data_IF_164891899562
#
_entry.id   IF_164891899562
#
_cell.length_a   1.000
_cell.length_b   1.000
_cell.length_c   1.000
_cell.angle_alpha   90.00
_cell.angle_beta   90.00
_cell.angle_gamma   90.00
#
_symmetry.space_group_name_H-M   'P 1'
#
loop_
_entity.id
_entity.type
_entity.pdbx_description
1 polymer ?
#
# COMPACT_ATOMS: atom_id res chain seq x y z
N UNK A 1 71.97 -17.05 1.53
CA UNK A 1 70.45 -17.46 1.12
C UNK A 1 71.19 -18.10 -0.88
N UNK A 2 70.32 -19.15 -0.81
CA UNK A 2 70.45 -19.86 -1.73
C UNK A 2 69.32 -19.09 -2.91
N UNK A 3 70.48 -19.38 -4.31
CA UNK A 3 68.88 -19.29 -5.40
C UNK A 3 68.62 -20.25 -6.29
N UNK A 4 67.33 -20.41 -6.56
CA UNK A 4 66.78 -21.45 -6.75
C UNK A 4 67.38 -21.00 -8.53
N UNK A 5 67.96 -22.43 -9.17
CA UNK A 5 68.51 -22.12 -10.46
C UNK A 5 67.63 -21.67 -12.24
N UNK A 6 66.26 -22.25 -11.03
CA UNK A 6 64.85 -22.32 -12.53
C UNK A 6 64.79 -20.70 -12.40
N UNK A 7 64.02 -20.17 -11.63
CA UNK A 7 63.44 -18.81 -11.33
C UNK A 7 64.03 -17.85 -10.78
N UNK A 8 65.50 -17.90 -9.69
CA UNK A 8 66.13 -17.09 -9.43
C UNK A 8 65.57 -16.25 -7.72
N UNK A 9 64.70 -17.29 -7.76
CA UNK A 9 64.02 -16.83 -6.22
C UNK A 9 64.68 -17.22 -5.27
N UNK A 10 65.35 -16.24 -4.11
CA UNK A 10 65.97 -16.47 -2.70
C UNK A 10 65.14 -17.47 -1.83
N UNK A 11 66.00 -18.66 -1.18
CA UNK A 11 64.91 -19.78 -0.67
C UNK A 11 66.82 -19.84 0.57
N UNK A 12 65.21 -20.07 1.42
CA UNK A 12 66.52 -20.82 2.82
C UNK A 12 66.86 -21.94 2.93
N UNK A 13 66.03 -22.51 2.30
CA UNK A 13 65.87 -24.40 2.09
C UNK A 13 65.54 -24.92 1.25
N UNK A 14 66.51 -24.96 0.29
CA UNK A 14 67.12 -25.13 -1.29
C UNK A 14 66.51 -26.88 -1.35
N UNK A 15 65.47 -27.11 -2.17
CA UNK A 15 65.69 -28.65 -2.49
C UNK A 15 66.77 -29.30 -3.41
N UNK A 16 67.59 -29.79 -3.51
CA UNK A 16 68.61 -30.60 -4.16
C UNK A 16 67.85 -31.85 -5.19
N UNK A 17 68.14 -31.32 -6.51
CA UNK A 17 67.28 -32.53 -7.56
C UNK A 17 68.55 -33.62 -7.25
N UNK A 18 67.84 -34.98 -7.21
CA UNK A 18 68.85 -36.26 -7.05
C UNK A 18 69.39 -36.47 -8.86
N UNK A 19 68.79 -35.59 -9.81
CA UNK A 19 68.88 -35.86 -10.78
C UNK A 19 69.85 -35.33 -12.01
N UNK A 20 69.33 -33.69 -11.24
CA UNK A 20 70.69 -33.06 -12.12
C UNK A 20 71.62 -32.04 -10.47
N UNK A 21 71.33 -32.52 -9.94
CA UNK A 21 71.77 -31.86 -8.12
C UNK A 21 71.72 -30.65 -8.19
N UNK A 22 70.92 -30.10 -8.97
CA UNK A 22 70.54 -28.34 -8.79
C UNK A 22 69.74 -27.78 -7.96
N UNK A 23 69.67 -26.51 -7.58
CA UNK A 23 69.09 -26.32 -6.67
C UNK A 23 67.76 -25.59 -6.58
N UNK A 24 66.40 -25.76 -6.21
CA UNK A 24 65.30 -25.07 -6.35
C UNK A 24 64.29 -24.79 -5.11
N UNK A 25 63.02 -24.09 -5.55
CA UNK A 25 62.25 -23.70 -5.05
C UNK A 25 61.08 -24.47 -4.14
N UNK A 26 60.32 -24.78 -3.86
CA UNK A 26 59.09 -25.28 -3.52
C UNK A 26 58.49 -25.51 -4.75
N UNK A 27 57.86 -24.71 -5.55
CA UNK A 27 57.01 -25.18 -6.59
C UNK A 27 57.94 -25.83 -8.07
N UNK A 28 59.65 -25.71 -7.75
CA UNK A 28 60.42 -26.24 -9.06
C UNK A 28 61.01 -27.46 -8.56
N UNK A 29 60.53 -27.50 -7.18
CA UNK A 29 61.39 -29.23 -6.75
C UNK A 29 61.55 -30.48 -7.48
N UNK A 30 60.21 -30.93 -8.19
CA UNK A 30 60.13 -32.14 -8.94
C UNK A 30 60.88 -32.21 -10.23
N UNK A 31 61.86 -33.20 -11.08
CA UNK A 31 61.95 -32.78 -12.30
C UNK A 31 61.68 -32.39 -13.16
N UNK A 32 59.97 -32.79 -13.41
CA UNK A 32 59.13 -31.83 -14.48
C UNK A 32 59.15 -30.34 -14.36
N UNK A 33 59.32 -29.77 -13.30
CA UNK A 33 59.16 -28.63 -13.28
C UNK A 33 59.74 -27.64 -13.03
N UNK A 34 61.61 -28.06 -13.17
CA UNK A 34 62.42 -27.02 -13.58
C UNK A 34 63.19 -28.01 -15.14
N UNK A 35 62.66 -28.46 -15.77
CA UNK A 35 63.04 -28.76 -17.16
C UNK A 35 64.40 -30.13 -16.48
N UNK A 36 64.38 -30.70 -15.40
CA UNK A 36 65.66 -31.38 -15.34
C UNK A 36 66.25 -32.04 -16.69
N UNK A 37 67.70 -31.81 -17.28
CA UNK A 37 68.10 -32.44 -18.03
C UNK A 37 67.93 -33.99 -17.93
N UNK A 38 68.61 -34.51 -16.82
CA UNK A 38 68.42 -36.08 -16.31
C UNK A 38 66.76 -36.45 -16.10
N UNK A 39 65.81 -35.96 -16.67
CA UNK A 39 64.23 -36.40 -16.83
C UNK A 39 63.85 -37.73 -17.21
N UNK A 40 64.46 -38.65 -18.36
CA UNK A 40 64.31 -39.73 -18.54
C UNK A 40 64.55 -40.50 -17.42
N UNK A 41 65.67 -40.55 -16.68
CA UNK A 41 65.97 -41.13 -15.08
C UNK A 41 65.24 -40.67 -14.46
N UNK A 42 64.45 -39.76 -14.41
CA UNK A 42 63.06 -39.56 -13.16
C UNK A 42 61.64 -40.47 -14.20
N UNK A 43 61.31 -40.05 -14.81
CA UNK A 43 60.64 -41.25 -15.50
C UNK A 43 60.63 -43.01 -15.92
N UNK A 44 61.64 -42.94 -15.91
CA UNK A 44 61.83 -45.04 -16.02
C UNK A 44 61.88 -45.39 -14.24
N UNK A 45 61.15 -44.94 -13.35
CA UNK A 45 60.77 -45.31 -11.80
C UNK A 45 59.44 -45.81 -11.64
N UNK A 46 59.25 -46.53 -11.83
CA UNK A 46 57.82 -46.98 -11.26
C UNK A 46 57.56 -46.67 -9.74
N UNK A 47 55.75 -45.68 -10.11
CA UNK A 47 55.89 -45.25 -8.91
C UNK A 47 55.65 -46.37 -7.88
N UNK A 48 55.48 -46.02 -6.20
CA UNK A 48 55.71 -47.62 -5.20
C UNK A 48 54.22 -47.72 -6.05
N UNK A 49 53.95 -49.28 -5.54
CA UNK A 49 52.48 -49.96 -5.88
C UNK A 49 51.60 -49.69 -4.69
N UNK A 50 50.68 -48.83 -4.64
CA UNK A 50 49.77 -48.82 -3.34
C UNK A 50 48.55 -49.61 -4.37
N UNK A 51 48.42 -50.98 -3.45
CA UNK A 51 47.31 -51.93 -3.60
C UNK A 51 46.07 -51.78 -2.69
N UNK A 52 45.08 -50.56 -3.39
CA UNK A 52 44.18 -50.05 -3.33
C UNK A 52 43.13 -51.38 -3.45
N UNK A 53 42.69 -52.28 -2.54
CA UNK A 53 41.62 -52.69 -2.74
C UNK A 53 40.40 -51.72 -2.81
N UNK A 54 39.97 -51.91 -4.13
CA UNK A 54 38.80 -50.77 -4.67
C UNK A 54 37.35 -51.94 -3.83
N UNK A 55 37.22 -51.30 -2.48
CA UNK A 55 35.71 -51.22 -2.01
C UNK A 55 34.73 -50.86 -3.67
N UNK A 56 33.73 -51.71 -3.46
CA UNK A 56 32.92 -51.19 -4.63
C UNK A 56 32.44 -49.88 -4.00
N UNK A 57 32.69 -48.75 -4.95
CA UNK A 57 32.45 -47.62 -4.38
C UNK A 57 30.66 -47.33 -5.17
N UNK A 58 29.49 -47.21 -4.30
CA UNK A 58 28.27 -47.05 -4.62
C UNK A 58 28.05 -46.03 -5.27
N UNK A 59 27.39 -45.84 -6.65
CA UNK A 59 27.27 -44.56 -7.43
C UNK A 59 27.35 -43.79 -6.30
N UNK A 60 28.17 -42.13 -6.28
CA UNK A 60 27.49 -41.36 -5.61
C UNK A 60 26.09 -40.50 -6.38
N UNK A 61 25.03 -40.87 -5.76
CA UNK A 61 23.74 -40.11 -6.10
C UNK A 61 23.97 -38.68 -4.94
N UNK A 62 23.92 -37.69 -6.51
CA UNK A 62 23.60 -36.31 -6.10
C UNK A 62 22.21 -35.60 -5.66
N UNK A 63 21.96 -35.04 -4.44
CA UNK A 63 20.78 -34.15 -4.74
C UNK A 63 20.82 -33.22 -4.52
N UNK A 64 20.18 -31.96 -5.20
CA UNK A 64 19.87 -30.49 -5.13
C UNK A 64 19.58 -29.83 -3.79
N UNK A 65 19.79 -28.97 -3.52
CA UNK A 65 19.64 -27.94 -2.29
C UNK A 65 18.21 -27.37 -2.80
N UNK A 66 17.72 -26.82 -1.38
CA UNK A 66 15.91 -27.52 -1.46
C UNK A 66 15.54 -26.09 -2.18
N UNK A 67 14.14 -26.46 -2.75
CA UNK A 67 13.06 -25.31 -3.24
C UNK A 67 12.89 -23.93 -2.45
N UNK A 68 13.64 -23.15 -2.13
CA UNK A 68 12.84 -22.14 -1.44
C UNK A 68 12.17 -21.86 -0.69
N UNK A 69 12.02 -21.35 0.78
CA UNK A 69 10.62 -21.13 1.39
C UNK A 69 9.73 -20.25 0.69
N UNK A 70 8.40 -20.27 0.79
CA UNK A 70 7.25 -19.37 -0.03
C UNK A 70 6.51 -18.34 1.10
N UNK A 71 7.02 -16.53 1.33
CA UNK A 71 6.81 -15.98 2.19
C UNK A 71 5.03 -16.49 2.46
N UNK A 72 5.00 -16.42 4.07
CA UNK A 72 3.66 -16.71 4.41
C UNK A 72 3.26 -14.99 4.47
N UNK A 73 1.80 -14.65 3.94
CA UNK A 73 1.40 -13.45 4.24
C UNK A 73 0.01 -13.25 5.20
N UNK A 74 0.11 -13.47 6.76
CA UNK A 74 -0.82 -13.66 7.49
C UNK A 74 -2.06 -12.49 7.61
N UNK A 75 -3.45 -12.59 8.11
CA UNK A 75 -3.83 -11.19 8.65
C UNK A 75 -3.91 -11.58 10.23
N UNK A 76 -3.82 -11.03 11.02
CA UNK A 76 -3.71 -10.91 12.20
C UNK A 76 -5.22 -10.05 12.51
N UNK A 77 -6.51 -10.62 12.86
CA UNK A 77 -7.42 -9.92 13.44
C UNK A 77 -7.47 -9.36 14.84
N UNK A 78 -7.41 -8.01 14.76
CA UNK A 78 -7.85 -7.78 16.10
C UNK A 78 -8.93 -7.80 16.65
N UNK A 79 -9.07 -8.70 17.86
CA UNK A 79 -11.09 -7.62 18.52
C UNK A 79 -10.42 -6.35 18.79
N UNK A 80 -11.70 -6.01 18.22
CA UNK A 80 -12.27 -4.64 18.79
C UNK A 80 -12.71 -4.96 20.38
N UNK A 81 -12.00 -4.00 21.04
CA UNK A 81 -12.17 -4.21 22.54
C UNK A 81 -12.83 -2.27 22.61
N UNK A 82 -14.28 -3.23 22.91
CA UNK A 82 -15.04 -1.80 23.05
C UNK A 82 -14.73 -0.59 24.55
N UNK A 83 -13.59 -0.93 25.08
CA UNK A 83 -13.50 -0.57 26.09
C UNK A 83 -12.62 0.76 25.78
N UNK A 84 -11.96 1.29 24.66
CA UNK A 84 -11.29 2.48 24.55
C UNK A 84 -12.83 3.63 24.45
N UNK A 85 -13.75 3.31 23.97
CA UNK A 85 -15.04 4.24 23.95
C UNK A 85 -15.50 4.87 25.49
N UNK A 86 -15.53 3.66 26.21
CA UNK A 86 -16.29 3.68 27.79
C UNK A 86 -15.08 4.47 28.49
N UNK A 87 -13.81 4.67 28.09
CA UNK A 87 -12.92 6.03 29.30
C UNK A 87 -12.57 7.04 28.15
N UNK A 88 -12.79 7.19 27.19
CA UNK A 88 -13.25 8.53 26.26
C UNK A 88 -14.74 8.91 26.75
N UNK A 89 -15.83 8.30 27.18
CA UNK A 89 -17.05 8.75 27.25
C UNK A 89 -17.26 9.27 28.73
N UNK A 90 -16.44 8.44 29.69
CA UNK A 90 -16.26 8.51 31.36
C UNK A 90 -15.56 10.10 31.28
N UNK A 91 -14.26 10.47 30.39
CA UNK A 91 -13.81 11.48 30.37
C UNK A 91 -14.50 12.61 29.83
N UNK A 92 -15.38 12.88 29.11
CA UNK A 92 -15.98 13.99 28.45
C UNK A 92 -16.81 14.01 29.06
N UNK A 93 -17.39 12.91 30.00
CA UNK A 93 -18.75 13.40 30.98
C UNK A 93 -18.15 14.02 32.32
N UNK A 94 -16.66 13.53 32.56
CA UNK A 94 -16.04 15.01 33.65
C UNK A 94 -15.51 15.66 33.27
N UNK A 95 -15.18 16.11 31.74
CA UNK A 95 -15.22 17.31 31.09
C UNK A 95 -16.04 18.22 31.14
N UNK A 96 -17.58 17.91 30.76
CA UNK A 96 -18.61 18.80 30.73
C UNK A 96 -18.89 19.29 32.40
N UNK A 97 -18.77 18.41 33.39
CA UNK A 97 -19.11 18.75 34.47
C UNK A 97 -18.09 19.91 35.19
N UNK A 98 -16.93 20.06 34.93
CA UNK A 98 -16.15 20.61 35.39
C UNK A 98 -16.43 22.51 34.39
N UNK A 99 -16.96 22.83 33.49
CA UNK A 99 -16.91 23.96 32.48
C UNK A 99 -18.10 24.79 32.83
N UNK A 100 -19.22 24.64 33.84
CA UNK A 100 -20.52 24.95 34.47
C UNK A 100 -20.14 26.64 35.26
N UNK A 101 -19.07 27.05 35.29
CA UNK A 101 -18.88 28.37 36.47
C UNK A 101 -18.41 29.71 35.99
N UNK A 102 -17.69 29.78 34.31
CA UNK A 102 -17.33 30.93 33.90
C UNK A 102 -17.59 31.59 32.75
N UNK A 103 -18.62 31.03 32.10
CA UNK A 103 -18.83 31.97 30.63
C UNK A 103 -20.34 32.60 30.63
N UNK A 104 -20.63 33.31 31.48
CA UNK A 104 -21.75 33.79 31.32
C UNK A 104 -21.58 35.38 31.88
N UNK A 105 -20.18 36.07 31.43
CA UNK A 105 -20.58 37.47 31.18
C UNK A 105 -19.85 38.23 30.23
N UNK A 106 -19.36 37.17 29.14
CA UNK A 106 -18.50 37.68 28.21
C UNK A 106 -19.54 38.54 27.16
N UNK A 107 -20.74 37.82 27.05
CA UNK A 107 -21.29 38.72 25.70
C UNK A 107 -22.17 39.62 25.73
N UNK A 108 -22.39 40.36 26.60
CA UNK A 108 -23.31 41.17 26.86
C UNK A 108 -22.09 42.58 26.62
N UNK A 109 -20.94 42.53 26.54
CA UNK A 109 -19.97 43.82 26.06
C UNK A 109 -19.76 44.11 24.58
N UNK A 110 -20.07 43.78 23.45
CA UNK A 110 -20.08 43.59 22.60
C UNK A 110 -21.56 44.56 21.60
N UNK A 111 -22.34 44.53 22.25
CA UNK A 111 -23.08 45.59 21.94
C UNK A 111 -23.35 46.96 21.79
N UNK A 112 -21.96 47.49 22.31
CA UNK A 112 -22.01 49.21 22.46
C UNK A 112 -20.91 49.77 22.08
N UNK A 113 -20.25 48.79 20.79
CA UNK A 113 -19.08 49.93 20.08
C UNK A 113 -19.58 50.53 18.57
N UNK A 114 -20.18 51.05 18.70
CA UNK A 114 -20.40 52.35 17.59
C UNK A 114 -19.17 53.35 17.15
N UNK A 115 -19.13 53.16 15.86
CA UNK A 115 -18.15 54.55 15.94
C UNK A 115 -18.30 54.67 14.07
N UNK A 116 -19.14 55.86 14.05
CA UNK A 116 -18.97 56.29 12.68
C UNK A 116 -18.22 57.45 12.31
N UNK A 117 -17.30 57.45 11.38
CA UNK A 117 -16.82 59.03 11.27
C UNK A 117 -16.75 59.07 9.29
N UNK A 118 -17.23 60.45 9.10
CA UNK A 118 -17.34 60.86 8.18
C UNK A 118 -16.27 60.25 6.79
N UNK A 119 -17.10 60.28 5.12
CA UNK A 119 -16.53 60.25 4.01
C UNK A 119 -17.00 61.25 3.49
N UNK A 120 -16.37 61.99 2.54
CA UNK A 120 -16.51 63.30 2.16
C UNK A 120 -17.87 63.23 0.74
N UNK A 121 -18.60 63.77 0.34
CA UNK A 121 -19.42 63.49 -1.18
C UNK A 121 -18.78 63.70 -2.10
N UNK A 122 -19.29 62.42 -3.25
CA UNK A 122 -18.73 62.45 -4.21
C UNK A 122 -19.83 62.77 -5.17
N UNK A 123 -19.89 63.23 -6.45
CA UNK A 123 -21.06 63.63 -7.23
C UNK A 123 -21.66 63.08 -7.80
N UNK A 124 -23.20 62.95 -8.01
CA UNK A 124 -24.07 61.93 -8.44
C UNK A 124 -23.85 61.58 -9.59
N UNK A 125 -23.33 59.97 -9.64
CA UNK A 125 -23.11 59.51 -11.41
C UNK A 125 -24.38 58.87 -11.32
N UNK A 126 -24.92 59.02 -12.60
CA UNK A 126 -26.37 58.50 -12.74
C UNK A 126 -26.46 56.94 -13.09
N UNK A 127 -26.76 56.56 -12.53
CA UNK A 127 -27.08 55.21 -12.19
C UNK A 127 -28.03 54.70 -12.49
N UNK A 128 -28.77 55.39 -13.68
CA UNK A 128 -29.99 54.96 -14.36
C UNK A 128 -29.88 54.41 -15.83
N UNK A 129 -28.61 55.00 -16.08
CA UNK A 129 -27.91 54.45 -17.40
C UNK A 129 -26.69 53.27 -16.60
N UNK A 130 -26.66 52.73 -15.97
CA UNK A 130 -25.59 51.73 -15.36
C UNK A 130 -26.62 49.93 -15.29
N UNK A 131 -27.77 50.38 -14.70
CA UNK A 131 -28.33 49.77 -14.15
C UNK A 131 -29.17 48.90 -15.26
N UNK A 132 -28.54 48.58 -16.62
CA UNK A 132 -28.55 47.62 -17.62
C UNK A 132 -28.24 46.55 -16.98
N UNK A 133 -28.28 45.77 -15.96
CA UNK A 133 -28.47 44.43 -15.99
C UNK A 133 -27.63 43.42 -15.96
N UNK A 134 -26.36 43.29 -15.57
CA UNK A 134 -25.43 42.43 -14.91
C UNK A 134 -25.54 42.21 -13.85
N UNK A 135 -26.44 40.59 -13.67
CA UNK A 135 -26.66 39.99 -12.45
C UNK A 135 -25.43 39.67 -12.08
N UNK A 136 -24.47 39.59 -11.11
CA UNK A 136 -23.17 38.71 -11.30
C UNK A 136 -23.25 37.49 -11.87
N UNK A 137 -22.29 37.33 -12.26
CA UNK A 137 -22.21 35.75 -12.77
C UNK A 137 -21.83 35.00 -11.99
N UNK A 138 -21.96 35.36 -10.37
CA UNK A 138 -21.13 34.62 -9.37
C UNK A 138 -22.45 34.90 -8.16
N UNK A 139 -23.00 33.97 -7.57
CA UNK A 139 -23.94 33.92 -6.32
C UNK A 139 -23.20 33.06 -5.20
N UNK A 140 -23.85 33.59 -4.16
CA UNK A 140 -23.44 32.91 -2.64
C UNK A 140 -24.71 32.42 -2.05
N UNK A 141 -24.49 31.08 -1.53
CA UNK A 141 -26.05 30.62 -0.85
C UNK A 141 -25.57 29.73 0.01
N UNK A 142 -25.85 30.05 1.17
CA UNK A 142 -25.42 29.54 2.69
C UNK A 142 -26.39 28.02 3.20
N UNK A 143 -26.34 27.34 2.75
CA UNK A 143 -27.20 25.78 3.60
C UNK A 143 -27.04 25.52 5.27
N UNK A 144 -28.29 25.28 5.61
CA UNK A 144 -28.11 25.37 7.12
C UNK A 144 -27.01 24.39 7.41
N UNK A 145 -25.66 23.86 6.74
CA UNK A 145 -25.35 22.81 7.65
C UNK A 145 -23.96 23.30 8.54
N UNK A 146 -23.34 23.24 9.63
CA UNK A 146 -21.87 23.83 9.89
C UNK A 146 -20.91 23.24 9.64
N UNK A 147 -20.22 23.98 9.38
CA UNK A 147 -18.48 23.65 9.28
C UNK A 147 -17.62 23.43 10.71
N UNK A 148 -16.57 22.97 10.58
CA UNK A 148 -15.89 23.04 12.08
C UNK A 148 -15.91 23.59 12.86
N UNK A 149 -15.99 25.32 12.30
CA UNK A 149 -16.03 26.54 12.90
C UNK A 149 -17.14 27.08 13.64
N UNK A 150 -18.45 26.22 13.32
CA UNK A 150 -19.92 26.51 13.36
C UNK A 150 -20.38 27.50 13.05
N UNK A 151 -19.89 28.16 11.70
CA UNK A 151 -20.37 28.68 10.58
C UNK A 151 -21.11 27.71 9.62
N UNK A 152 -22.25 28.42 8.81
CA UNK A 152 -22.68 27.85 7.64
C UNK A 152 -21.55 27.33 6.28
N UNK A 153 -22.09 26.40 5.88
CA UNK A 153 -21.38 25.85 4.62
C UNK A 153 -22.34 27.39 3.76
N UNK A 154 -21.27 27.72 2.53
CA UNK A 154 -21.60 28.90 1.70
C UNK A 154 -20.66 28.26 0.25
N UNK A 155 -21.99 28.00 -0.85
CA UNK A 155 -21.70 27.38 -1.80
C UNK A 155 -21.76 29.25 -2.86
N UNK A 156 -20.42 28.87 -3.40
CA UNK A 156 -20.38 30.07 -4.77
C UNK A 156 -20.57 29.41 -6.04
N UNK A 157 -21.65 29.55 -6.34
CA UNK A 157 -21.93 28.97 -7.84
C UNK A 157 -21.51 30.12 -8.91
N UNK A 158 -21.31 29.06 -10.10
CA UNK A 158 -21.21 30.34 -11.04
C UNK A 158 -22.22 29.87 -12.39
N UNK A 159 -22.48 30.90 -13.08
CA UNK A 159 -23.70 30.66 -13.68
C UNK A 159 -23.58 30.30 -15.20
N UNK A 160 -22.32 30.39 -15.31
CA UNK A 160 -21.68 29.86 -16.43
C UNK A 160 -20.66 28.44 -16.00
N UNK A 161 -20.98 27.99 -15.36
CA UNK A 161 -20.43 26.65 -14.62
C UNK A 161 -21.43 25.20 -15.32
N UNK A 162 -20.46 24.02 -15.97
CA UNK A 162 -21.43 23.17 -16.75
C UNK A 162 -21.39 22.38 -16.07
N UNK A 163 -22.28 21.35 -16.81
CA UNK A 163 -22.51 19.83 -16.10
C UNK A 163 -21.17 19.03 -16.72
N UNK A 164 -20.21 18.65 -16.48
CA UNK A 164 -19.04 17.74 -16.61
C UNK A 164 -19.56 16.49 -17.13
N UNK A 165 -18.41 15.89 -18.46
CA UNK A 165 -18.63 14.53 -18.47
C UNK A 165 -17.41 13.71 -17.59
N UNK A 166 -17.65 12.87 -17.13
CA UNK A 166 -17.22 11.66 -16.32
C UNK A 166 -15.62 11.66 -16.38
N UNK A 167 -14.78 12.16 -17.87
CA UNK A 167 -13.47 12.18 -17.62
C UNK A 167 -13.62 13.40 -17.62
N UNK A 168 -13.62 14.46 -18.04
CA UNK A 168 -13.12 15.88 -17.19
C UNK A 168 -13.46 15.68 -15.26
N UNK A 169 -14.24 15.28 -15.20
CA UNK A 169 -14.84 15.25 -13.55
C UNK A 169 -13.51 15.02 -13.19
N UNK A 170 -12.99 13.19 -13.42
CA UNK A 170 -11.86 12.87 -13.14
C UNK A 170 -10.87 13.55 -12.85
N UNK A 171 -10.28 14.19 -14.27
CA UNK A 171 -9.34 15.11 -14.32
C UNK A 171 -9.35 16.39 -13.58
N UNK A 172 -10.72 16.66 -13.02
CA UNK A 172 -11.02 17.91 -12.36
C UNK A 172 -9.66 17.55 -10.45
N UNK A 173 -10.87 16.23 -10.33
CA UNK A 173 -10.11 15.73 -8.84
C UNK A 173 -8.95 15.54 -8.80
N UNK A 174 -8.79 14.88 -10.05
CA UNK A 174 -7.05 14.30 -9.67
C UNK A 174 -5.99 16.21 -10.01
N UNK A 175 -6.16 16.91 -9.77
CA UNK A 175 -5.54 18.07 -10.32
C UNK A 175 -5.99 19.05 -9.12
N UNK A 176 -7.29 18.98 -8.34
CA UNK A 176 -7.74 19.26 -7.23
C UNK A 176 -7.19 19.11 -5.66
N UNK A 177 -6.50 19.63 -4.95
CA UNK A 177 -5.72 19.42 -4.15
C UNK A 177 -6.75 19.14 -2.40
N UNK A 178 -7.72 19.12 -1.99
CA UNK A 178 -8.92 19.47 -1.43
C UNK A 178 -8.54 18.47 -0.52
N UNK A 179 -8.39 16.74 -1.34
CA UNK A 179 -8.16 15.22 -0.46
C UNK A 179 -7.00 15.53 -0.08
N UNK A 180 -5.85 15.97 0.00
CA UNK A 180 -4.98 16.05 0.22
C UNK A 180 -4.59 17.22 2.24
N UNK A 181 -5.81 17.86 2.04
CA UNK A 181 -6.16 17.99 3.29
C UNK A 181 -5.90 17.31 4.57
N UNK A 182 -5.83 17.42 5.93
CA UNK A 182 -6.18 16.60 6.92
C UNK A 182 -7.59 16.54 7.69
N UNK A 183 -8.30 15.74 8.10
CA UNK A 183 -9.67 15.95 8.72
C UNK A 183 -9.23 16.41 10.33
N UNK A 184 -9.73 17.34 10.60
CA UNK A 184 -9.57 17.64 12.36
C UNK A 184 -10.82 18.02 12.21
N UNK A 185 -11.27 17.35 13.83
CA UNK A 185 -12.46 17.82 14.60
C UNK A 185 -12.80 19.13 15.25
N UNK A 186 -11.83 19.88 15.19
CA UNK A 186 -11.64 21.09 15.87
C UNK A 186 -11.56 22.60 14.46
N UNK A 187 -11.32 22.10 13.09
CA UNK A 187 -10.91 23.29 12.13
C UNK A 187 -11.41 22.56 10.78
N UNK A 188 -11.37 21.10 9.94
CA UNK A 188 -11.59 21.05 9.21
C UNK A 188 -12.43 19.77 9.31
N UNK A 189 -13.57 19.64 9.12
CA UNK A 189 -14.43 18.32 8.84
C UNK A 189 -15.42 18.32 7.24
N UNK A 190 -15.67 17.05 7.48
CA UNK A 190 -16.60 16.81 6.08
C UNK A 190 -17.25 17.76 4.94
N UNK A 191 -18.06 18.74 5.88
CA UNK A 191 -18.50 19.99 5.83
C UNK A 191 -17.69 20.74 4.90
N UNK A 192 -16.39 20.97 5.45
CA UNK A 192 -15.13 22.03 5.00
C UNK A 192 -14.67 21.39 4.16
N UNK A 193 -14.47 20.29 3.78
CA UNK A 193 -13.94 19.75 2.60
C UNK A 193 -15.20 19.62 1.01
N UNK A 194 -16.21 19.48 1.74
CA UNK A 194 -17.38 19.25 0.46
C UNK A 194 -17.47 20.94 0.15
N UNK A 195 -17.42 21.59 1.06
CA UNK A 195 -17.31 23.39 0.57
C UNK A 195 -16.45 23.55 -0.37
N UNK A 196 -15.07 22.88 -0.10
CA UNK A 196 -14.11 23.61 -0.53
C UNK A 196 -14.11 23.48 -1.79
N UNK A 197 -14.45 21.66 -2.05
CA UNK A 197 -14.13 20.85 -3.42
C UNK A 197 -14.91 21.64 -4.28
N UNK A 198 -16.57 22.04 -3.87
CA UNK A 198 -17.65 22.34 -4.66
C UNK A 198 -17.41 23.42 -5.22
N UNK A 199 -17.01 24.71 -4.27
CA UNK A 199 -16.31 26.10 -4.96
C UNK A 199 -15.51 26.21 -6.08
N UNK A 200 -14.19 25.38 -5.72
CA UNK A 200 -13.13 25.19 -6.77
C UNK A 200 -13.54 24.43 -7.69
N UNK A 201 -14.67 23.24 -7.86
CA UNK A 201 -15.23 22.89 -9.14
C UNK A 201 -16.18 24.09 -9.79
N UNK A 202 -17.01 25.14 -9.01
CA UNK A 202 -17.28 25.94 -9.67
C UNK A 202 -16.91 27.06 -10.11
N UNK A 203 -15.47 27.40 -9.39
CA UNK A 203 -14.30 28.32 -10.12
C UNK A 203 -13.59 27.74 -11.20
N UNK A 204 -13.50 26.24 -11.10
CA UNK A 204 -12.55 26.02 -12.92
C UNK A 204 -14.07 25.42 -13.92
N UNK A 205 -15.40 26.10 -13.57
CA UNK A 205 -16.50 26.30 -14.48
C UNK A 205 -17.06 25.05 -14.47
N UNK A 206 -16.84 24.00 -13.56
CA UNK A 206 -17.54 22.94 -12.98
C UNK A 206 -18.37 22.69 -12.33
N UNK A 207 -20.55 22.29 -12.88
CA UNK A 207 -21.32 22.69 -11.78
C UNK A 207 -20.94 21.82 -10.75
N UNK A 208 -21.14 22.09 -9.65
CA UNK A 208 -21.11 21.21 -8.60
C UNK A 208 -22.52 20.88 -7.35
N UNK A 209 -22.52 19.97 -6.53
CA UNK A 209 -23.55 19.92 -5.56
C UNK A 209 -23.16 20.02 -4.61
N UNK A 210 -23.39 20.21 -3.34
CA UNK A 210 -23.22 19.56 -1.53
C UNK A 210 -24.31 18.73 -1.62
N UNK A 211 -23.95 17.75 -0.86
CA UNK A 211 -24.80 16.57 -0.61
C UNK A 211 -24.68 16.21 0.72
N UNK A 212 -25.40 16.52 1.62
CA UNK A 212 -25.69 15.90 3.59
C UNK A 212 -25.73 14.33 2.88
N UNK A 213 -25.29 13.37 3.97
CA UNK A 213 -26.32 12.19 4.15
C UNK A 213 -26.06 11.68 5.46
N UNK A 214 -27.40 11.40 5.69
CA UNK A 214 -27.59 10.77 7.24
C UNK A 214 -27.23 9.07 7.19
N UNK A 215 -26.88 8.27 8.19
CA UNK A 215 -26.83 6.50 8.30
C UNK A 215 -28.07 6.23 8.99
N UNK A 216 -28.53 5.06 9.38
CA UNK A 216 -29.06 4.67 10.22
C UNK A 216 -28.27 4.39 11.60
N UNK A 217 -27.30 4.52 11.62
CA UNK A 217 -26.64 4.83 12.97
C UNK A 217 -24.97 5.35 12.78
N UNK A 218 -24.54 6.18 13.52
CA UNK A 218 -23.84 6.95 13.19
C UNK A 218 -24.21 7.94 12.75
N UNK A 219 -22.54 9.39 13.12
CA UNK A 219 -22.91 11.00 12.31
C UNK A 219 -22.74 10.88 10.95
N UNK A 220 -23.66 12.32 10.73
CA UNK A 220 -24.05 12.06 9.02
C UNK A 220 -22.34 12.65 8.84
N UNK A 221 -22.47 12.56 7.10
CA UNK A 221 -21.40 12.59 6.70
C UNK A 221 -21.83 14.10 5.46
N UNK A 222 -20.96 14.55 5.23
CA UNK A 222 -20.91 15.64 3.40
C UNK A 222 -19.84 14.93 2.63
N UNK A 223 -20.93 15.29 1.49
CA UNK A 223 -19.92 15.13 0.25
C UNK A 223 -20.13 15.95 -1.21
N UNK A 224 -19.71 15.65 -2.54
CA UNK A 224 -20.13 16.27 -3.34
C UNK A 224 -21.07 15.43 -4.55
N UNK A 225 -22.03 16.54 -5.25
CA UNK A 225 -22.20 15.27 -6.26
C UNK A 225 -22.26 16.21 -7.59
N UNK A 226 -22.08 15.41 -8.44
CA UNK A 226 -21.70 16.09 -10.23
C UNK A 226 -22.73 15.56 -11.13
N UNK A 227 -23.50 16.22 -11.81
CA UNK A 227 -24.58 15.69 -12.99
C UNK A 227 -23.40 15.61 -14.00
N UNK A 228 -23.08 14.51 -14.29
CA UNK A 228 -22.35 14.13 -15.36
C UNK A 228 -22.94 14.27 -17.06
N UNK A 229 -22.44 14.20 -17.95
CA UNK A 229 -23.08 14.51 -19.05
C UNK A 229 -23.46 12.77 -20.13
N UNK A 230 -22.43 11.93 -19.52
CA UNK A 230 -22.22 10.40 -20.44
C UNK A 230 -22.81 9.26 -18.81
N UNK A 231 -22.46 9.63 -17.43
CA UNK A 231 -23.13 8.67 -16.99
C UNK A 231 -23.87 9.32 -15.73
N UNK A 232 -24.77 10.18 -15.77
CA UNK A 232 -25.78 10.80 -15.06
C UNK A 232 -25.09 11.31 -13.62
N UNK A 233 -25.59 11.67 -12.63
CA UNK A 233 -25.51 11.72 -11.21
C UNK A 233 -23.74 10.45 -10.41
N UNK A 234 -23.17 11.45 -9.91
CA UNK A 234 -21.64 10.92 -9.76
C UNK A 234 -21.19 11.60 -8.34
N UNK A 235 -21.50 10.92 -7.26
CA UNK A 235 -21.28 11.28 -5.79
C UNK A 235 -19.66 11.17 -5.46
N UNK A 236 -18.91 12.38 -5.33
CA UNK A 236 -17.60 12.48 -4.87
C UNK A 236 -17.12 12.52 -3.48
N UNK A 237 -16.57 11.89 -2.67
CA UNK A 237 -16.25 11.93 -1.23
C UNK A 237 -14.82 12.24 -0.87
N UNK A 238 -14.46 13.45 -1.22
CA UNK A 238 -12.61 14.37 -1.60
C UNK A 238 -12.20 14.23 0.17
N UNK A 239 -12.84 13.61 1.50
CA UNK A 239 -12.86 13.57 2.57
C UNK A 239 -10.96 12.77 2.98
N UNK A 240 -10.50 13.75 2.97
CA UNK A 240 -8.93 13.28 3.20
C UNK A 240 -8.28 12.50 4.31
N UNK A 241 -6.98 12.77 4.64
CA UNK A 241 -6.15 11.73 5.10
C UNK A 241 -7.10 12.25 7.28
N UNK A 242 -6.75 10.92 8.20
CA UNK A 242 -6.87 11.34 8.96
C UNK A 242 -8.53 11.16 9.12
N UNK A 243 -9.58 10.83 8.59
CA UNK A 243 -11.02 10.54 8.93
C UNK A 243 -11.17 9.39 8.67
N UNK A 244 -11.68 8.06 8.20
CA UNK A 244 -11.20 6.97 7.28
C UNK A 244 -9.66 6.24 7.59
N UNK A 245 -9.22 5.40 8.60
CA UNK A 245 -8.60 4.45 8.38
C UNK A 245 -8.35 3.65 7.11
N UNK A 246 -7.37 4.32 6.57
CA UNK A 246 -6.99 3.53 4.87
C UNK A 246 -6.11 1.99 5.56
N UNK A 247 -6.40 0.93 4.87
CA UNK A 247 -5.48 -0.26 5.42
C UNK A 247 -5.07 -0.92 4.12
N UNK A 248 -3.63 -1.20 4.05
CA UNK A 248 -2.71 -1.67 2.94
C UNK A 248 -2.06 -3.32 3.66
N UNK A 249 -1.92 -3.71 2.67
CA UNK A 249 -1.43 -5.05 2.87
C UNK A 249 0.04 -5.23 2.71
N UNK A 250 1.32 -5.12 3.69
CA UNK A 250 2.36 -5.37 3.25
C UNK A 250 3.21 -6.43 3.94
N UNK A 251 3.39 -7.39 3.34
CA UNK A 251 4.43 -8.70 4.06
C UNK A 251 3.26 -9.53 5.11
N UNK A 252 2.22 -9.47 4.27
CA UNK A 252 1.27 -10.15 5.72
C UNK A 252 1.16 -9.71 7.16
N UNK A 253 0.92 -7.85 7.05
CA UNK A 253 0.99 -7.33 8.23
C UNK A 253 -0.51 -6.11 7.31
N UNK A 254 -1.52 -6.14 8.18
CA UNK A 254 -2.40 -5.16 8.06
C UNK A 254 -1.89 -4.08 8.59
N UNK A 255 -1.56 -3.08 7.80
CA UNK A 255 -0.86 -1.51 8.10
C UNK A 255 -1.72 -0.27 7.95
N UNK A 256 -1.73 0.36 8.48
CA UNK A 256 -1.88 1.76 8.15
C UNK A 256 -1.33 2.36 7.12
N UNK A 257 -2.39 2.49 6.12
CA UNK A 257 -2.12 3.69 4.73
C UNK A 257 -1.67 4.65 4.50
N UNK A 258 -1.27 6.01 4.25
CA UNK A 258 -1.71 6.95 3.72
C UNK A 258 -1.80 6.58 2.25
N UNK A 259 -3.04 6.41 1.50
CA UNK A 259 -2.83 6.53 0.12
C UNK A 259 -2.40 7.84 -0.48
N UNK A 260 -1.87 7.94 -1.73
CA UNK A 260 -0.99 9.02 -2.31
C UNK A 260 -2.43 10.12 -2.66
N UNK A 261 -3.34 9.39 -2.97
CA UNK A 261 -4.91 10.50 -2.92
C UNK A 261 -5.87 9.62 -2.24
N UNK A 262 -7.06 10.68 -1.82
CA UNK A 262 -7.73 10.49 -0.68
C UNK A 262 -9.26 10.57 -1.79
N UNK A 263 -8.91 11.00 -2.90
CA UNK A 263 -10.62 11.23 -3.17
C UNK A 263 -11.13 9.40 -3.85
N UNK A 264 -12.32 9.34 -3.60
CA UNK A 264 -12.98 8.47 -4.38
C UNK A 264 -14.55 8.49 -4.53
N UNK A 265 -14.73 7.98 -5.14
CA UNK A 265 -16.35 7.49 -6.06
C UNK A 265 -17.53 7.04 -5.19
N UNK A 266 -17.76 7.68 -4.43
CA UNK A 266 -19.31 7.31 -3.62
C UNK A 266 -20.48 6.95 -4.10
N UNK A 267 -20.75 5.67 -3.54
CA UNK A 267 -22.19 4.99 -4.00
C UNK A 267 -23.20 4.97 -2.93
N UNK A 268 -23.93 5.76 -3.42
CA UNK A 268 -24.94 6.18 -2.13
C UNK A 268 -26.18 5.84 -2.64
N UNK A 269 -27.22 4.79 -1.75
CA UNK A 269 -28.41 4.53 -2.13
C UNK A 269 -29.26 4.60 -0.90
N UNK A 270 -30.02 5.47 -0.64
CA UNK A 270 -31.27 5.33 0.75
C UNK A 270 -31.44 3.47 1.05
N UNK A 271 -31.26 3.41 2.19
CA UNK A 271 -31.71 1.41 2.66
C UNK A 271 -30.42 1.07 2.49
N UNK A 272 -29.09 0.98 1.47
CA UNK A 272 -27.89 0.16 1.36
C UNK A 272 -26.80 0.93 2.13
N UNK A 273 -25.58 0.29 2.13
CA UNK A 273 -24.34 0.55 2.40
C UNK A 273 -23.95 1.81 1.30
N UNK A 274 -22.87 2.56 2.24
CA UNK A 274 -22.23 3.97 1.62
C UNK A 274 -21.12 3.05 1.40
N UNK A 275 -20.93 3.12 0.25
CA UNK A 275 -19.74 2.19 -0.61
C UNK A 275 -18.82 3.32 -1.20
N UNK A 276 -17.62 3.01 -1.12
CA UNK A 276 -16.44 3.91 -1.36
C UNK A 276 -15.18 3.10 -2.38
N UNK A 277 -15.36 3.51 -3.83
CA UNK A 277 -14.19 3.02 -4.73
C UNK A 277 -13.32 4.13 -5.01
N UNK A 278 -12.13 4.07 -4.97
CA UNK A 278 -10.49 5.32 -5.20
C UNK A 278 -11.25 5.58 -7.02
N UNK A 279 -11.32 6.70 -7.18
CA UNK A 279 -11.20 7.10 -8.43
C UNK A 279 -10.39 6.60 -9.47
N UNK A 280 -9.04 6.21 -9.08
CA UNK A 280 -8.22 5.40 -10.05
C UNK A 280 -8.88 4.20 -10.65
N UNK A 281 -9.91 3.48 -9.59
CA UNK A 281 -10.51 2.05 -10.14
C UNK A 281 -11.42 2.12 -10.09
N UNK A 282 -12.58 3.24 -9.82
CA UNK A 282 -13.88 3.35 -10.12
C UNK A 282 -14.52 3.84 -11.63
N UNK A 283 -14.75 2.89 -12.78
CA UNK A 283 -14.75 2.68 -13.60
C UNK A 283 -16.72 3.39 -14.11
N UNK A 284 -17.63 2.79 -13.06
CA UNK A 284 -19.30 3.76 -13.20
C UNK A 284 -19.17 3.95 -11.70
N UNK A 285 -20.84 4.77 -11.86
CA UNK A 285 -21.36 5.81 -10.59
C UNK A 285 -22.77 4.62 -10.13
N UNK A 286 -22.75 3.04 -10.92
CA UNK A 286 -23.91 3.07 -10.56
C UNK A 286 -23.53 1.95 -9.52
N UNK A 287 -24.41 1.57 -8.44
CA UNK A 287 -24.55 1.15 -6.93
C UNK A 287 -24.14 -0.69 -7.64
N UNK A 288 -24.40 -0.76 -8.48
CA UNK A 288 -24.24 -2.35 -8.77
C UNK A 288 -22.59 -2.55 -8.75
N UNK A 289 -21.67 -1.68 -9.67
CA UNK A 289 -20.69 -1.79 -9.59
C UNK A 289 -19.47 -1.80 -8.25
N UNK A 290 -20.06 -1.27 -7.71
CA UNK A 290 -19.71 -1.37 -5.87
C UNK A 290 -19.93 -2.82 -5.33
N UNK A 291 -20.78 -2.98 -5.41
CA UNK A 291 -22.04 -4.52 -5.32
C UNK A 291 -20.90 -5.72 -5.83
N UNK A 292 -20.42 -5.59 -7.02
CA UNK A 292 -19.50 -6.30 -7.56
C UNK A 292 -17.50 -6.15 -7.27
N UNK A 293 -17.69 -5.06 -7.42
CA UNK A 293 -16.24 -4.94 -6.59
C UNK A 293 -15.95 -5.12 -5.10
N UNK A 294 -16.93 -4.89 -4.43
CA UNK A 294 -16.72 -5.30 -2.76
C UNK A 294 -17.05 -6.83 -2.88
N UNK A 295 -17.72 -7.55 -3.88
CA UNK A 295 -17.44 -9.27 -3.51
C UNK A 295 -16.23 -9.75 -4.43
N UNK A 296 -15.58 -8.97 -5.54
CA UNK A 296 -14.61 -9.36 -5.57
C UNK A 296 -13.04 -9.02 -4.63
N UNK A 297 -13.52 -8.26 -3.77
CA UNK A 297 -12.70 -7.61 -2.38
C UNK A 297 -12.57 -9.56 -1.24
N UNK A 298 -14.10 -9.70 -1.57
CA UNK A 298 -14.13 -10.88 -0.35
C UNK A 298 -13.77 -12.00 -1.34
N UNK A 299 -14.23 -12.20 -2.42
CA UNK A 299 -13.28 -13.86 -2.85
C UNK A 299 -11.45 -13.46 -2.91
N UNK A 300 -10.81 -12.27 -3.10
CA UNK A 300 -9.81 -12.17 -3.15
C UNK A 300 -9.64 -12.61 -1.58
N UNK A 301 -9.87 -11.76 -0.69
CA UNK A 301 -9.43 -12.42 1.12
C UNK A 301 -9.85 -13.50 1.48
N UNK A 302 -10.87 -14.54 0.81
CA UNK A 302 -10.63 -15.48 1.13
C UNK A 302 -9.71 -16.35 0.45
N UNK A 303 -9.14 -16.35 -0.53
CA UNK A 303 -8.42 -17.12 -1.50
C UNK A 303 -6.95 -17.08 -1.17
N UNK A 304 -6.40 -15.41 -0.61
CA UNK A 304 -5.50 -14.71 0.15
C UNK A 304 -5.42 -15.99 1.32
N UNK A 305 -6.40 -15.92 2.35
CA UNK A 305 -6.41 -17.02 3.52
C UNK A 305 -5.57 -18.43 3.28
N UNK A 306 -6.84 -18.88 2.09
CA UNK A 306 -6.38 -20.15 1.08
C UNK A 306 -4.87 -20.25 1.13
N UNK A 307 -4.58 -19.31 0.53
CA UNK A 307 -3.01 -19.47 -0.54
C UNK A 307 -2.22 -19.88 0.99
N UNK A 308 -2.48 -18.86 2.20
CA UNK A 308 -1.42 -18.67 2.97
C UNK A 308 -1.23 -19.76 3.90
N UNK A 309 -2.55 -20.39 4.35
CA UNK A 309 -2.83 -21.88 4.93
C UNK A 309 -1.78 -23.21 4.54
N UNK A 310 -1.77 -22.92 2.81
CA UNK A 310 -1.03 -23.55 1.98
C UNK A 310 0.58 -23.56 1.99
N UNK A 311 1.10 -22.50 1.82
CA UNK A 311 2.54 -21.90 1.82
C UNK A 311 2.90 -21.85 3.38
N UNK A 312 1.79 -22.03 4.61
CA UNK A 312 2.44 -22.59 5.83
C UNK A 312 2.81 -23.92 6.17
N UNK A 313 1.69 -25.06 5.46
CA UNK A 313 2.25 -26.38 5.62
C UNK A 313 3.14 -26.85 4.39
N UNK A 314 3.19 -26.34 3.24
CA UNK A 314 4.23 -26.02 2.33
C UNK A 314 6.35 -25.57 3.26
N UNK A 315 5.80 -25.19 4.08
CA UNK A 315 7.29 -24.14 4.63
C UNK A 315 7.43 -25.39 5.47
N UNK A 316 6.26 -26.07 6.32
CA UNK A 316 6.76 -26.99 7.25
C UNK A 316 7.27 -28.56 6.38
N UNK A 317 7.03 -29.21 5.59
CA UNK A 317 7.66 -29.76 4.83
C UNK A 317 8.40 -29.77 4.30
N UNK A 318 9.09 -28.52 3.73
CA UNK A 318 10.60 -28.02 3.36
C UNK A 318 11.32 -27.79 4.51
N UNK A 319 11.05 -27.87 5.92
CA UNK A 319 11.50 -27.79 7.13
C UNK A 319 11.92 -29.10 7.53
N UNK A 320 10.78 -30.08 7.21
CA UNK A 320 11.07 -31.45 7.16
C UNK A 320 12.30 -31.83 6.65
N UNK A 321 11.86 -31.54 5.41
CA UNK A 321 13.23 -31.73 4.37
C UNK A 321 14.49 -31.42 4.63
N UNK A 322 14.46 -30.55 4.89
CA UNK A 322 15.59 -29.82 5.71
C UNK A 322 16.74 -30.58 6.49
N UNK A 323 15.96 -31.07 7.74
CA UNK A 323 16.15 -31.60 8.98
C UNK A 323 16.54 -33.41 8.29
N UNK A 324 15.60 -34.06 7.27
CA UNK A 324 15.98 -35.15 6.65
C UNK A 324 17.54 -34.87 5.98
N UNK A 325 17.38 -33.63 5.15
CA UNK A 325 18.76 -33.90 4.32
C UNK A 325 19.84 -33.77 5.29
N UNK A 326 19.88 -33.25 6.38
CA UNK A 326 20.78 -32.99 6.96
C UNK A 326 22.13 -31.75 6.34
N UNK A 327 21.91 -30.94 5.88
CA UNK A 327 22.68 -29.75 4.67
C UNK A 327 23.48 -31.10 3.42
N UNK A 328 23.24 -32.36 3.50
CA UNK A 328 24.24 -33.16 2.53
C UNK A 328 23.48 -32.78 1.13
N UNK A 329 24.79 -33.06 0.66
CA UNK A 329 24.61 -33.46 -1.40
C UNK A 329 24.87 -34.18 -2.01
N UNK A 330 25.42 -35.19 -1.11
CA UNK A 330 25.73 -36.32 -1.86
C UNK A 330 25.19 -37.65 -0.78
N UNK A 331 24.14 -38.65 -1.39
CA UNK A 331 23.51 -39.11 -0.61
C UNK A 331 24.04 -40.87 -1.03
N UNK A 332 24.68 -41.71 0.02
CA UNK A 332 25.27 -42.55 -0.51
C UNK A 332 24.45 -44.24 -0.52
N UNK A 333 23.66 -43.94 0.09
CA UNK A 333 22.57 -44.95 0.76
C UNK A 333 21.11 -45.08 -0.24
N UNK A 334 21.41 -45.97 -1.23
CA UNK A 334 20.48 -46.11 -2.49
C UNK A 334 18.66 -45.66 -1.82
N UNK A 335 18.42 -46.26 -0.61
CA UNK A 335 17.02 -45.94 -0.05
C UNK A 335 16.50 -44.63 0.29
N UNK A 336 17.58 -44.14 1.12
CA UNK A 336 17.26 -42.84 1.78
C UNK A 336 17.37 -41.88 0.27
N UNK A 337 18.39 -42.62 -0.49
CA UNK A 337 18.22 -41.09 -1.87
C UNK A 337 16.60 -41.40 -2.21
N UNK A 338 16.34 -42.43 -2.67
CA UNK A 338 14.78 -42.80 -3.27
C UNK A 338 14.41 -41.72 -2.30
N UNK A 339 14.30 -41.83 -1.09
CA UNK A 339 12.89 -41.00 -0.16
C UNK A 339 13.32 -39.52 0.04
N UNK A 340 14.85 -39.12 -0.27
CA UNK A 340 15.08 -38.12 -0.42
C UNK A 340 14.29 -36.88 -1.69
N UNK A 341 14.55 -37.81 -2.67
CA UNK A 341 14.39 -37.19 -4.34
C UNK A 341 12.94 -37.10 -4.01
N UNK A 342 11.90 -38.31 -3.65
CA UNK A 342 10.56 -38.29 -3.43
C UNK A 342 10.15 -37.11 -2.87
N UNK A 343 10.55 -36.83 -1.95
CA UNK A 343 10.29 -35.79 -0.96
C UNK A 343 10.85 -34.30 -1.77
N UNK A 344 11.52 -34.25 -2.60
CA UNK A 344 12.37 -32.92 -3.43
C UNK A 344 11.25 -33.09 -4.78
N UNK A 345 10.63 -33.96 -5.08
CA UNK A 345 9.94 -33.45 -6.44
C UNK A 345 8.51 -33.52 -5.74
N UNK A 346 8.19 -34.22 -4.86
CA UNK A 346 6.93 -33.60 -3.89
C UNK A 346 7.00 -31.94 -3.86
N UNK A 347 7.91 -31.41 -3.16
CA UNK A 347 8.23 -30.38 -2.98
C UNK A 347 7.71 -29.53 -4.09
N UNK A 348 8.39 -29.66 -5.20
CA UNK A 348 8.88 -28.83 -6.03
C UNK A 348 7.57 -29.16 -6.82
N UNK A 349 6.47 -30.00 -7.03
CA UNK A 349 5.35 -30.06 -7.86
C UNK A 349 4.35 -29.04 -6.69
N UNK A 350 4.42 -29.10 -5.95
CA UNK A 350 3.40 -28.21 -4.73
C UNK A 350 4.33 -26.62 -4.74
N UNK A 351 5.65 -26.09 -4.55
CA UNK A 351 5.68 -24.77 -5.30
C UNK A 351 5.51 -24.39 -5.79
N UNK A 352 5.45 -25.08 -7.54
CA UNK A 352 4.74 -24.61 -8.91
C UNK A 352 3.02 -24.06 -8.73
N UNK A 353 2.62 -25.07 -7.89
CA UNK A 353 0.91 -24.63 -7.66
C UNK A 353 1.43 -23.53 -6.84
N UNK A 354 1.87 -23.16 -5.82
CA UNK A 354 1.51 -22.30 -5.21
C UNK A 354 2.44 -20.93 -6.01
N UNK A 355 3.34 -20.99 -6.59
CA UNK A 355 3.81 -20.10 -7.22
C UNK A 355 2.52 -19.42 -8.28
N UNK A 356 1.92 -20.40 -8.72
CA UNK A 356 0.84 -19.94 -9.91
C UNK A 356 -0.21 -19.33 -9.03
N UNK A 357 -0.60 -19.69 -7.93
CA UNK A 357 -1.81 -19.27 -7.07
C UNK A 357 -1.36 -17.75 -6.66
N UNK A 358 -0.11 -17.47 -6.30
CA UNK A 358 0.31 -16.66 -5.96
C UNK A 358 -0.09 -15.46 -7.07
N UNK A 359 0.53 -15.87 -7.84
CA UNK A 359 0.82 -15.26 -9.40
C UNK A 359 -0.73 -14.56 -9.73
N UNK A 360 -1.95 -15.03 -9.73
CA UNK A 360 -3.16 -15.41 -10.01
C UNK A 360 -3.64 -14.13 -8.86
N UNK A 361 -3.15 -14.04 -7.50
CA UNK A 361 -4.18 -13.09 -6.14
C UNK A 361 -3.26 -11.94 -6.60
N UNK A 362 -1.92 -11.67 -7.44
CA UNK A 362 -1.25 -10.39 -7.61
C UNK A 362 -1.94 -9.39 -8.88
N UNK A 363 -2.52 -10.32 -9.67
CA UNK A 363 -3.21 -9.62 -10.73
C UNK A 363 -4.78 -9.43 -10.17
N UNK A 364 -5.29 -9.95 -9.07
CA UNK A 364 -6.63 -9.59 -8.97
C UNK A 364 -6.23 -8.23 -7.89
N UNK A 365 -5.44 -8.28 -7.09
CA UNK A 365 -5.00 -7.58 -6.25
C UNK A 365 -4.66 -6.07 -6.84
N UNK A 366 -3.89 -6.12 -8.37
CA UNK A 366 -3.57 -5.37 -9.07
C UNK A 366 -5.25 -4.36 -9.94
N UNK A 367 -6.08 -5.48 -10.12
CA UNK A 367 -7.28 -5.19 -10.79
C UNK A 367 -8.05 -4.41 -9.59
N UNK A 368 -8.51 -4.54 -8.09
CA UNK A 368 -9.14 -4.29 -6.90
C UNK A 368 -7.82 -2.65 -6.71
N UNK A 369 -6.56 -2.84 -6.33
CA UNK A 369 -6.23 -1.98 -5.92
C UNK A 369 -5.38 -2.51 -4.67
N UNK A 370 -4.30 -1.50 -4.07
CA UNK A 370 -3.64 -2.41 -3.03
C UNK A 370 -4.85 -1.99 -2.01
N UNK A 371 -5.71 -1.28 -1.50
CA UNK A 371 -6.82 -1.03 -0.87
C UNK A 371 -8.07 -0.95 -0.60
N UNK A 372 -8.62 -0.72 0.33
CA UNK A 372 -10.48 -0.58 0.37
C UNK A 372 -10.61 0.20 1.02
N UNK A 373 -11.62 1.16 1.15
CA UNK A 373 -12.27 1.61 2.28
C UNK A 373 -13.24 1.20 3.21
N UNK A 374 -13.44 1.11 4.55
CA UNK A 374 -14.82 0.68 5.09
C UNK A 374 -15.82 1.53 4.80
N UNK A 375 -16.92 1.03 4.82
CA UNK A 375 -18.47 1.07 4.74
C UNK A 375 -18.46 2.40 5.57
N UNK A 376 -19.06 3.77 5.69
CA UNK A 376 -19.52 4.55 6.89
C UNK A 376 -20.77 3.95 7.47
N UNK A 377 -21.51 3.37 6.82
CA UNK A 377 -23.03 2.48 7.49
C UNK A 377 -24.06 2.51 6.37
N UNK A 378 -25.23 2.40 6.69
CA UNK A 378 -26.45 2.31 5.97
C UNK A 378 -26.68 3.86 5.72
N UNK A 379 -27.56 3.94 4.55
CA UNK A 379 -27.73 5.65 4.10
C UNK A 379 -28.93 5.64 4.59
N UNK A 380 -29.90 6.51 5.13
CA UNK A 380 -31.11 6.44 5.89
C UNK A 380 -31.88 7.70 4.84
N UNK A 381 -30.81 9.05 4.90
CA UNK A 381 -31.23 9.93 3.64
C UNK A 381 -30.28 10.61 3.21
N UNK A 382 -30.45 11.12 2.32
CA UNK A 382 -29.43 12.23 1.42
C UNK A 382 -30.80 13.52 0.93
N UNK A 383 -29.51 14.70 1.05
CA UNK A 383 -30.39 15.88 1.01
C UNK A 383 -28.94 16.76 -0.42
N UNK A 384 -29.50 17.10 -1.31
CA UNK A 384 -28.82 17.84 -2.48
C UNK A 384 -29.07 19.38 -2.23
N UNK A 385 -28.21 20.22 -2.18
CA UNK A 385 -28.09 20.94 -2.49
C UNK A 385 -26.88 21.94 -3.86
N UNK A 386 -27.57 22.53 -4.70
CA UNK A 386 -26.68 23.06 -6.18
C UNK A 386 -27.04 24.48 -5.65
#
# INVERSE_FOLDING_TARGET
>A
MSKCQFCGKNVAYPFKCRYCGGLFCEDHRLPPSHNCVNIEAWRSKTPPFVSRVKEPSLPKSKIRPTPYSVPVRTQKKKKSSKIKYLILLSLLVLFMGYFDQEILPFFDKIKEGGILSEIPSIPPVNIEAVKKTIEPDVYRNCIPIAKASGERVCLVNYKNATDPTWDELISFLKKDDTDKLSYDYASFVCADFAEMLHNNAEAAGIRAGFVAIDFVDGIGHALNVFNTTDKGLVYVDCTGGGFITVYQFVDGKLVTFSPPHYDKIAYVVVGKEYGLISIDKAKSPEYWFYEDYKQKWIEYKKALEEYNKEAEEFNKKVEEYEKELRGRTVIHDPVEYAKLKRMYDELKEEKEKLDKKYKELEEQKELLGGFYWESLGIVSNIEIYW
#
